data_IF_618721337103
#
_entry.id   IF_618721337103
#
_cell.length_a   1.000
_cell.length_b   1.000
_cell.length_c   1.000
_cell.angle_alpha   90.00
_cell.angle_beta   90.00
_cell.angle_gamma   90.00
#
_symmetry.space_group_name_H-M   'P 1'
#
loop_
_entity.id
_entity.type
_entity.pdbx_description
1 polymer ?
#
# COMPACT_ATOMS: atom_id res chain seq x y z
N UNK A 1 2.87 -14.17 12.60
CA UNK A 1 1.27 -13.73 12.05
C UNK A 1 0.23 -12.86 11.99
N UNK A 2 -0.50 -12.49 10.24
CA UNK A 2 -0.76 -11.14 10.48
C UNK A 2 -2.94 -11.66 11.03
N UNK A 3 -2.87 -11.08 12.07
CA UNK A 3 -4.57 -10.88 12.67
C UNK A 3 -5.62 -10.80 11.99
N UNK A 4 -6.77 -11.27 11.85
CA UNK A 4 -7.68 -11.09 11.20
C UNK A 4 -7.95 -9.45 11.46
N UNK A 5 -8.09 -9.15 12.60
CA UNK A 5 -8.17 -7.79 12.92
C UNK A 5 -7.57 -6.74 12.01
N UNK A 6 -5.95 -7.25 12.14
CA UNK A 6 -4.77 -6.25 11.34
C UNK A 6 -5.26 -6.54 9.65
N UNK A 7 -5.55 -7.04 9.66
CA UNK A 7 -5.70 -7.56 8.10
C UNK A 7 -7.14 -6.61 7.86
N UNK A 8 -8.58 -6.69 8.43
CA UNK A 8 -9.48 -6.14 8.12
C UNK A 8 -9.10 -4.75 8.33
N UNK A 9 -8.17 -4.13 9.57
CA UNK A 9 -7.88 -2.67 9.44
C UNK A 9 -7.03 -1.82 8.75
N UNK A 10 -6.07 -3.23 8.00
CA UNK A 10 -5.49 -2.50 6.57
C UNK A 10 -5.83 -2.54 5.63
N UNK A 11 -6.75 -3.29 5.00
CA UNK A 11 -7.92 -3.50 3.81
C UNK A 11 -8.70 -2.73 4.00
N UNK A 12 -9.00 -1.85 5.66
CA UNK A 12 -10.09 -0.91 5.46
C UNK A 12 -9.27 0.16 5.17
N UNK A 13 -8.10 0.44 5.51
CA UNK A 13 -6.88 1.75 5.31
C UNK A 13 -6.95 2.23 3.96
N UNK A 14 -6.85 1.03 3.17
CA UNK A 14 -6.33 0.75 1.50
C UNK A 14 -7.71 1.23 0.61
N UNK A 15 -8.66 1.06 0.94
CA UNK A 15 -10.30 2.29 0.66
C UNK A 15 -9.85 3.32 0.77
N UNK A 16 -9.64 3.52 -0.96
CA UNK A 16 -9.35 5.74 -0.84
C UNK A 16 -10.51 6.30 -1.66
N UNK A 17 -10.54 7.24 -1.18
CA UNK A 17 -11.59 8.41 -2.57
C UNK A 17 -11.44 8.38 -3.52
N UNK A 18 -10.25 7.88 -4.75
CA UNK A 18 -9.59 7.78 -5.84
C UNK A 18 -9.98 6.58 -6.19
N UNK A 19 -10.35 6.28 -7.26
CA UNK A 19 -10.74 4.73 -8.18
C UNK A 19 -9.30 4.15 -8.49
N UNK A 20 -8.81 5.03 -8.91
CA UNK A 20 -7.54 4.78 -9.25
C UNK A 20 -6.37 4.00 -8.30
N UNK A 21 -6.36 4.93 -6.85
CA UNK A 21 -5.63 4.11 -6.08
C UNK A 21 -6.88 2.76 -5.72
N UNK A 22 -7.58 2.37 -5.30
CA UNK A 22 -8.27 1.31 -5.03
C UNK A 22 -7.67 0.10 -6.01
N UNK A 23 -8.27 0.85 -7.50
CA UNK A 23 -7.56 -0.66 -8.19
C UNK A 23 -6.11 -1.31 -8.06
N UNK A 24 -5.38 -0.57 -7.15
CA UNK A 24 -4.12 -0.94 -7.47
C UNK A 24 -4.12 -1.48 -5.72
N UNK A 25 -4.53 -0.87 -4.93
CA UNK A 25 -4.46 -1.04 -3.26
C UNK A 25 -5.43 -2.35 -2.83
N UNK A 26 -6.76 -2.82 -3.75
CA UNK A 26 -7.63 -3.81 -3.19
C UNK A 26 -6.92 -5.22 -3.50
N UNK A 27 -6.34 -5.46 -5.17
CA UNK A 27 -5.50 -6.34 -5.18
C UNK A 27 -4.36 -6.69 -4.41
N UNK A 28 -3.74 -5.71 -4.06
CA UNK A 28 -2.21 -5.42 -3.37
C UNK A 28 -2.71 -6.15 -1.97
N UNK A 29 -3.71 -5.67 -1.61
CA UNK A 29 -4.39 -5.84 0.14
C UNK A 29 -4.58 -8.06 -0.06
N UNK A 30 -5.61 -8.09 -1.25
CA UNK A 30 -5.88 -9.69 -0.67
C UNK A 30 -5.19 -10.63 -1.16
N UNK A 31 -4.26 -10.33 -2.86
CA UNK A 31 -3.15 -11.28 -3.00
C UNK A 31 -1.94 -10.99 -1.36
N UNK A 32 -1.08 -10.15 -1.78
CA UNK A 32 0.37 -9.41 -1.58
C UNK A 32 -0.10 -9.51 0.21
N UNK A 33 -0.78 -8.64 1.26
CA UNK A 33 -0.61 -8.10 2.16
C UNK A 33 -0.43 -9.51 3.31
N UNK A 34 -1.11 -11.03 2.94
CA UNK A 34 -0.74 -11.55 3.56
C UNK A 34 0.59 -12.58 3.66
N UNK A 35 1.17 -12.21 2.33
CA UNK A 35 2.62 -12.85 2.42
C UNK A 35 4.19 -11.58 2.27
N UNK A 36 3.43 -10.80 2.91
CA UNK A 36 4.35 -9.25 3.51
C UNK A 36 5.22 -10.01 4.69
N UNK A 37 6.38 -10.07 4.59
CA UNK A 37 6.72 -9.95 6.14
C UNK A 37 6.66 -8.68 7.05
N UNK A 38 7.60 -8.86 7.95
CA UNK A 38 6.86 -8.08 9.61
C UNK A 38 7.05 -6.60 9.05
N UNK A 39 8.82 -6.42 8.38
CA UNK A 39 9.24 -5.11 8.01
C UNK A 39 8.38 -4.15 6.51
N UNK A 40 8.30 -4.96 5.94
CA UNK A 40 7.40 -4.75 4.59
C UNK A 40 5.49 -4.72 5.17
N UNK A 41 5.19 -5.10 6.14
CA UNK A 41 3.95 -4.61 6.52
C UNK A 41 4.28 -3.24 7.28
N UNK A 42 5.29 -3.04 8.13
CA UNK A 42 5.51 -1.95 8.87
C UNK A 42 5.53 -0.92 7.76
N UNK A 43 6.12 -0.85 6.77
CA UNK A 43 6.55 -0.28 5.47
C UNK A 43 5.02 0.43 4.92
N UNK A 44 4.23 -1.09 4.54
CA UNK A 44 2.57 -0.81 4.07
C UNK A 44 2.43 0.00 5.34
N UNK A 45 2.13 -0.15 6.57
CA UNK A 45 1.52 0.92 7.21
C UNK A 45 1.68 2.37 7.35
N UNK A 46 2.91 2.32 6.94
CA UNK A 46 3.66 4.20 7.15
C UNK A 46 2.83 4.63 5.56
N UNK A 47 3.29 4.19 4.51
CA UNK A 47 2.69 4.39 3.48
C UNK A 47 0.95 4.97 3.41
N UNK A 48 0.29 3.98 4.01
CA UNK A 48 -1.04 4.19 4.47
C UNK A 48 -1.19 5.70 5.38
N UNK A 49 -0.18 6.20 5.95
CA UNK A 49 -0.51 6.92 6.66
C UNK A 49 -0.13 8.60 5.62
N UNK A 50 0.43 8.46 4.58
CA UNK A 50 0.71 9.37 3.69
C UNK A 50 -1.04 10.29 3.21
N UNK A 51 -0.82 10.95 2.54
CA UNK A 51 -2.34 11.46 1.98
C UNK A 51 -2.49 11.13 0.63
N UNK A 52 -3.51 11.02 -0.13
CA UNK A 52 -4.09 10.11 -1.41
C UNK A 52 -4.16 10.88 -2.55
N UNK A 53 -3.42 12.25 -2.40
CA UNK A 53 -2.54 12.74 -3.62
C UNK A 53 -1.17 12.06 -3.79
N UNK A 54 -0.68 12.59 -2.38
CA UNK A 54 0.84 11.90 -2.84
C UNK A 54 1.22 10.31 -3.12
N UNK A 55 0.02 9.63 -2.63
CA UNK A 55 -0.38 7.86 -2.77
C UNK A 55 -0.34 7.85 -4.58
N UNK A 56 -1.25 8.70 -5.16
CA UNK A 56 -1.70 9.08 -6.18
C UNK A 56 -0.08 9.28 -7.35
N UNK A 57 0.19 10.15 -7.04
CA UNK A 57 1.67 10.82 -7.27
C UNK A 57 2.70 9.56 -7.26
N UNK A 58 2.89 9.26 -6.27
CA UNK A 58 3.87 7.65 -6.44
C UNK A 58 3.09 6.39 -7.26
N UNK A 59 1.93 5.90 -6.51
CA UNK A 59 1.80 4.81 -7.27
C UNK A 59 1.17 4.86 -8.98
N UNK A 60 0.72 5.93 -8.83
CA UNK A 60 -0.04 6.21 -10.32
C UNK A 60 0.45 7.06 -11.31
N UNK A 61 1.56 8.27 -10.89
CA UNK A 61 1.71 8.85 -11.35
C UNK A 61 3.56 8.76 -11.96
N UNK A 62 3.81 8.12 -10.95
CA UNK A 62 5.27 7.09 -10.97
C UNK A 62 6.31 7.86 -10.19
N UNK A 63 5.62 9.45 -9.94
CA UNK A 63 6.44 10.03 -8.84
C UNK A 63 8.27 9.31 -8.30
N UNK A 64 8.84 10.18 -7.95
CA UNK A 64 10.23 9.72 -7.32
C UNK A 64 9.44 9.53 -5.86
N UNK A 65 9.76 8.93 -4.81
CA UNK A 65 9.27 8.85 -3.77
C UNK A 65 10.05 9.36 -3.21
N UNK A 66 10.21 10.24 -1.88
CA UNK A 66 11.08 11.01 -1.39
C UNK A 66 11.86 10.31 -0.30
N UNK A 67 10.64 8.95 0.10
CA UNK A 67 11.22 8.06 1.44
C UNK A 67 11.85 7.05 1.13
N UNK A 68 13.26 6.67 1.17
CA UNK A 68 13.76 5.69 0.44
C UNK A 68 12.67 4.10 1.11
N UNK A 69 12.70 4.18 2.48
CA UNK A 69 11.79 3.41 2.98
C UNK A 69 10.54 3.06 2.70
N UNK A 70 9.97 3.62 1.59
CA UNK A 70 8.67 3.14 1.25
C UNK A 70 8.68 2.92 -0.40
N UNK A 71 9.98 3.18 -0.75
CA UNK A 71 10.36 2.90 -2.07
C UNK A 71 10.16 1.07 -2.29
N UNK A 72 10.76 0.23 -1.39
CA UNK A 72 10.09 -1.19 -1.74
C UNK A 72 8.83 -1.46 -1.92
N UNK A 73 7.75 -0.74 -0.81
CA UNK A 73 6.63 -1.36 -0.70
C UNK A 73 5.93 -0.71 -1.90
N UNK A 74 6.10 0.61 -2.31
CA UNK A 74 5.56 1.34 -4.07
C UNK A 74 5.62 0.68 -4.89
N UNK A 75 6.75 -0.14 -5.40
CA UNK A 75 7.14 -0.67 -6.32
C UNK A 75 6.48 -2.40 -6.03
N UNK A 76 6.62 -2.94 -4.50
CA UNK A 76 5.56 -4.11 -4.51
C UNK A 76 3.99 -3.92 -5.25
N UNK A 77 3.86 -2.66 -4.83
CA UNK A 77 2.43 -2.08 -4.71
C UNK A 77 2.23 -2.15 -6.63
N UNK A 78 2.95 -1.39 -7.43
CA UNK A 78 3.12 -1.18 -8.27
C UNK A 78 3.36 -2.44 -9.71
N UNK A 79 3.81 -3.71 -8.97
CA UNK A 79 4.50 -4.51 -9.66
C UNK A 79 2.85 -5.63 -9.42
N UNK A 80 1.94 -5.21 -8.46
CA UNK A 80 0.63 -6.27 -8.20
C UNK A 80 -0.80 -6.19 -8.86
N UNK A 81 -0.77 -4.83 -9.19
CA UNK A 81 -1.86 -4.30 -10.32
C UNK A 81 -1.71 -4.80 -11.82
#
# INVERSE_FOLDING_TARGET
MLSDIEYKKLAWHSRRGMRELDLLLLPFVEKCLPQLSEDERAQYRRLLMEEDQDLYNWLVMREPVPHPELVAIIERVRGAG
#
